data_IF_907646020209
#
_entry.id   IF_907646020209
#
_cell.length_a   1.000
_cell.length_b   1.000
_cell.length_c   1.000
_cell.angle_alpha   90.00
_cell.angle_beta   90.00
_cell.angle_gamma   90.00
#
_symmetry.space_group_name_H-M   'P 1'
#
loop_
_entity.id
_entity.type
_entity.pdbx_description
1 polymer ?
#
# COMPACT_ATOMS: atom_id res chain seq x y z
N UNK A 1 -16.68 -28.52 4.88
CA UNK A 1 -15.43 -27.73 4.66
C UNK A 1 -15.09 -26.52 3.59
N UNK A 2 -15.44 -26.09 2.65
CA UNK A 2 -15.08 -25.10 1.55
C UNK A 2 -15.24 -23.30 2.07
N UNK A 3 -16.72 -23.45 2.52
CA UNK A 3 -16.82 -22.36 3.28
C UNK A 3 -16.24 -21.41 4.39
N UNK A 4 -15.67 -22.53 5.08
CA UNK A 4 -14.82 -21.97 6.40
C UNK A 4 -13.60 -21.36 5.72
N UNK A 5 -12.73 -22.32 4.70
CA UNK A 5 -11.29 -21.99 4.13
C UNK A 5 -11.37 -21.00 3.32
N UNK A 6 -12.74 -20.57 2.43
CA UNK A 6 -12.81 -19.51 1.82
C UNK A 6 -12.71 -18.10 2.87
N UNK A 7 -13.24 -18.62 3.53
CA UNK A 7 -13.60 -16.88 4.45
C UNK A 7 -11.85 -17.16 5.35
N UNK A 8 -11.21 -18.21 5.43
CA UNK A 8 -9.57 -18.08 5.72
C UNK A 8 -8.62 -17.35 5.05
N UNK A 9 -8.83 -17.67 3.86
CA UNK A 9 -8.64 -17.25 2.81
C UNK A 9 -8.80 -16.13 2.06
N UNK A 10 -10.35 -15.79 2.04
CA UNK A 10 -9.77 -13.93 1.97
C UNK A 10 -9.79 -13.23 2.89
N UNK A 11 -9.57 -13.97 4.28
CA UNK A 11 -9.02 -13.27 5.61
C UNK A 11 -7.99 -13.27 5.37
N UNK A 12 -6.69 -13.87 4.93
CA UNK A 12 -5.54 -14.32 4.24
C UNK A 12 -4.94 -13.13 3.47
N UNK A 13 -6.03 -12.87 2.27
CA UNK A 13 -5.64 -12.03 1.42
C UNK A 13 -6.05 -10.62 1.94
N UNK A 14 -7.00 -10.09 2.76
CA UNK A 14 -7.36 -9.06 3.61
C UNK A 14 -6.56 -8.68 4.30
N UNK A 15 -5.87 -9.62 4.59
CA UNK A 15 -4.93 -9.59 6.22
C UNK A 15 -3.34 -9.24 5.48
N UNK A 16 -2.85 -9.86 4.49
CA UNK A 16 -1.92 -9.59 3.56
C UNK A 16 -2.25 -8.48 2.89
N UNK A 17 -3.31 -7.72 2.42
CA UNK A 17 -3.61 -6.59 2.10
C UNK A 17 -4.31 -5.77 3.32
N UNK A 18 -4.60 -5.97 4.29
CA UNK A 18 -4.32 -5.12 5.65
C UNK A 18 -3.26 -4.12 5.91
N UNK A 19 -1.88 -5.01 5.48
CA UNK A 19 -0.62 -5.00 5.80
C UNK A 19 -0.43 -3.21 4.29
N UNK A 20 -1.28 -3.57 2.86
CA UNK A 20 -1.32 -2.70 2.42
C UNK A 20 -2.32 -2.07 2.11
N UNK A 21 -3.85 -2.48 2.35
CA UNK A 21 -4.85 -2.15 1.51
C UNK A 21 -6.07 -2.11 2.40
N UNK A 22 -6.56 -1.78 3.50
CA UNK A 22 -8.02 -1.68 4.22
C UNK A 22 -8.79 -0.69 3.37
N UNK A 23 -9.47 -1.48 2.23
CA UNK A 23 -10.93 -1.20 2.06
C UNK A 23 -12.03 -1.88 2.98
N UNK A 24 -12.81 -0.87 3.61
CA UNK A 24 -13.47 -1.01 4.51
C UNK A 24 -14.86 -0.86 3.92
N UNK A 25 -16.08 -1.70 3.77
CA UNK A 25 -17.46 -1.39 3.84
C UNK A 25 -18.24 -0.76 5.08
N UNK A 26 -18.41 -0.09 4.98
CA UNK A 26 -20.24 0.25 5.97
C UNK A 26 -20.76 1.25 5.07
N UNK A 27 -21.87 0.56 4.25
CA UNK A 27 -23.25 1.42 3.79
C UNK A 27 -23.95 1.90 4.97
N UNK A 28 -24.20 3.12 4.30
CA UNK A 28 -25.89 3.50 4.40
C UNK A 28 -25.73 5.14 3.43
N UNK A 29 -27.03 4.71 2.51
CA UNK A 29 -27.96 5.44 2.20
C UNK A 29 -28.64 6.45 1.69
N UNK A 30 -29.26 6.39 0.35
CA UNK A 30 -30.11 7.44 -0.27
C UNK A 30 -30.28 8.75 -0.12
N UNK A 31 -29.41 9.51 -1.26
CA UNK A 31 -30.31 9.89 -2.25
C UNK A 31 -30.42 10.79 -3.57
N UNK A 32 -30.94 10.51 -4.77
CA UNK A 32 -31.13 10.74 -5.90
C UNK A 32 -31.08 12.18 -6.14
N UNK A 33 -30.35 12.72 -7.22
CA UNK A 33 -30.56 14.05 -7.90
C UNK A 33 -29.55 14.23 -8.91
N UNK A 34 -30.32 14.26 -10.56
CA UNK A 34 -29.90 14.74 -11.53
C UNK A 34 -29.39 15.97 -11.98
N UNK A 35 -28.44 15.19 -13.33
CA UNK A 35 -28.06 16.42 -14.51
C UNK A 35 -27.10 17.36 -14.61
N UNK A 36 -25.87 17.63 -15.04
CA UNK A 36 -26.34 18.44 -16.22
C UNK A 36 -24.60 18.13 -16.76
N UNK A 37 -24.01 17.41 -18.02
CA UNK A 37 -22.80 18.02 -18.77
C UNK A 37 -23.13 19.34 -19.33
N UNK A 38 -22.13 20.21 -20.07
CA UNK A 38 -21.08 19.83 -20.67
C UNK A 38 -19.83 20.53 -20.82
N UNK A 39 -19.01 19.47 -21.47
CA UNK A 39 -17.65 20.54 -22.79
C UNK A 39 -16.44 20.67 -22.23
N UNK A 40 -15.85 20.14 -23.46
CA UNK A 40 -14.43 20.05 -23.50
C UNK A 40 -13.82 21.01 -23.98
N UNK A 41 -12.07 20.98 -23.40
CA UNK A 41 -11.43 21.86 -24.04
C UNK A 41 -9.88 21.43 -23.86
N UNK A 42 -9.46 21.06 -25.09
CA UNK A 42 -7.93 20.52 -25.64
C UNK A 42 -7.33 21.34 -24.88
N UNK A 43 -5.71 21.05 -23.99
CA UNK A 43 -4.77 22.09 -24.38
C UNK A 43 -3.50 20.70 -24.20
N UNK A 44 -2.93 20.70 -25.68
CA UNK A 44 -1.59 19.82 -25.13
C UNK A 44 -0.42 20.85 -24.92
N UNK A 45 0.23 20.23 -24.26
CA UNK A 45 1.89 20.12 -23.97
C UNK A 45 2.40 18.65 -23.58
N UNK A 46 3.54 18.50 -24.34
CA UNK A 46 4.32 17.67 -24.10
C UNK A 46 5.36 17.32 -23.12
N UNK A 47 5.67 16.27 -22.17
CA UNK A 47 6.50 16.04 -21.41
C UNK A 47 7.37 14.62 -21.65
N UNK A 48 8.43 14.71 -22.06
CA UNK A 48 9.61 13.31 -22.23
C UNK A 48 9.30 12.74 -20.97
N UNK A 49 8.44 11.48 -21.62
CA UNK A 49 8.31 10.04 -20.99
C UNK A 49 9.98 9.45 -20.93
N UNK A 50 10.57 9.36 -20.18
CA UNK A 50 11.59 8.47 -20.11
C UNK A 50 11.48 6.81 -20.39
N UNK A 51 11.18 6.47 -21.79
CA UNK A 51 10.86 5.10 -22.22
C UNK A 51 12.02 4.46 -21.63
N UNK A 52 11.24 3.55 -20.57
CA UNK A 52 11.83 2.42 -20.10
C UNK A 52 11.83 1.43 -21.34
N UNK A 53 12.70 0.74 -22.32
CA UNK A 53 12.65 0.07 -23.24
C UNK A 53 12.12 -1.37 -22.92
N UNK A 54 11.05 -1.39 -23.38
CA UNK A 54 11.18 -3.02 -22.80
C UNK A 54 11.33 -3.88 -24.30
N UNK A 55 12.45 -4.65 -23.59
CA UNK A 55 12.56 -5.54 -24.71
C UNK A 55 11.43 -6.68 -25.18
N UNK A 56 10.54 -6.91 -25.47
CA UNK A 56 9.48 -7.36 -26.15
C UNK A 56 9.73 -8.81 -27.15
N UNK A 57 10.16 -10.16 -25.87
CA UNK A 57 10.36 -11.13 -25.73
C UNK A 57 9.25 -12.08 -26.20
N UNK A 58 8.13 -12.34 -26.98
CA UNK A 58 7.72 -13.07 -27.08
C UNK A 58 5.93 -12.85 -27.19
N UNK A 59 5.13 -13.67 -27.76
CA UNK A 59 3.66 -13.51 -27.83
C UNK A 59 2.76 -13.38 -27.06
N UNK A 60 3.17 -13.78 -25.91
CA UNK A 60 2.77 -13.97 -24.29
C UNK A 60 2.49 -12.37 -23.39
N UNK A 61 1.25 -12.00 -22.77
CA UNK A 61 1.02 -11.27 -21.87
C UNK A 61 2.28 -11.32 -20.98
N UNK A 62 2.96 -10.03 -20.26
CA UNK A 62 3.81 -10.02 -19.22
C UNK A 62 3.27 -9.45 -18.32
N UNK A 63 3.85 -10.03 -17.28
CA UNK A 63 3.38 -9.42 -15.96
C UNK A 63 4.86 -9.34 -14.82
N UNK A 64 4.64 -8.07 -14.02
CA UNK A 64 5.78 -7.58 -13.04
C UNK A 64 5.63 -7.25 -12.00
N UNK A 65 6.30 -7.57 -10.87
CA UNK A 65 5.91 -7.27 -9.62
C UNK A 65 7.54 -7.22 -8.74
N UNK A 66 8.10 -5.50 -9.61
CA UNK A 66 9.22 -4.88 -9.14
C UNK A 66 9.61 -5.18 -7.69
N UNK A 67 8.48 -4.67 -6.97
CA UNK A 67 8.73 -4.43 -5.74
C UNK A 67 8.98 -5.86 -4.98
N UNK A 68 8.78 -7.14 -5.52
CA UNK A 68 9.11 -8.09 -5.20
C UNK A 68 10.00 -8.68 -5.78
N UNK A 69 10.78 -8.72 -7.05
CA UNK A 69 11.21 -8.82 -7.88
C UNK A 69 10.87 -10.45 -8.28
N UNK A 70 10.28 -9.98 -9.28
CA UNK A 70 9.48 -11.20 -10.05
C UNK A 70 8.93 -10.58 -11.37
N UNK A 71 8.87 -11.59 -12.53
CA UNK A 71 7.63 -10.92 -13.37
C UNK A 71 7.45 -12.48 -14.05
N UNK A 72 6.81 -12.59 -14.94
CA UNK A 72 5.76 -13.97 -15.33
C UNK A 72 5.36 -13.57 -16.90
N UNK A 73 5.16 -13.94 -17.89
CA UNK A 73 4.77 -14.11 -18.95
C UNK A 73 3.62 -15.29 -19.16
N UNK A 74 2.34 -15.29 -19.46
CA UNK A 74 1.46 -16.25 -19.76
C UNK A 74 1.78 -16.95 -20.79
N UNK A 75 1.70 -17.90 -20.40
CA UNK A 75 1.62 -19.28 -21.40
C UNK A 75 0.45 -19.15 -22.96
N UNK A 76 0.73 -19.32 -23.89
CA UNK A 76 0.12 -18.77 -25.42
C UNK A 76 -0.92 -19.34 -24.99
N UNK A 77 -1.02 -20.55 -24.43
CA UNK A 77 -2.68 -21.18 -24.03
C UNK A 77 -3.50 -20.52 -23.18
N UNK A 78 -3.26 -19.70 -22.68
CA UNK A 78 -3.79 -18.66 -21.64
C UNK A 78 -4.13 -17.17 -22.40
N UNK A 79 -5.14 -16.74 -22.94
CA UNK A 79 -5.93 -15.77 -23.09
C UNK A 79 -6.86 -15.15 -22.28
N UNK A 80 -6.41 -13.36 -21.84
CA UNK A 80 -7.17 -12.85 -21.08
C UNK A 80 -8.46 -11.99 -22.06
N UNK A 81 -9.42 -12.25 -22.42
CA UNK A 81 -10.56 -11.15 -22.70
C UNK A 81 -11.64 -10.60 -22.15
N UNK A 82 -11.77 -11.20 -21.11
CA UNK A 82 -13.09 -10.29 -20.55
C UNK A 82 -12.24 -10.03 -19.23
N UNK A 83 -11.33 -10.61 -18.10
CA UNK A 83 -10.95 -10.30 -17.38
C UNK A 83 -9.31 -9.68 -16.99
N UNK A 84 -8.83 -9.23 -16.08
CA UNK A 84 -7.26 -9.10 -16.25
C UNK A 84 -7.22 -9.43 -15.06
N UNK A 85 -5.41 -9.51 -14.25
CA UNK A 85 -4.37 -10.17 -13.75
C UNK A 85 -4.08 -8.64 -13.34
N UNK A 86 -4.08 -7.92 -11.86
CA UNK A 86 -3.33 -6.91 -10.91
C UNK A 86 -2.08 -7.20 -10.89
N UNK A 87 -1.53 -6.68 -10.74
CA UNK A 87 0.17 -6.72 -10.51
C UNK A 87 0.77 -6.07 -9.55
N UNK A 88 -0.36 -5.51 -8.35
CA UNK A 88 0.16 -4.95 -7.21
C UNK A 88 0.94 -6.04 -6.68
N UNK A 89 2.37 -5.18 -6.01
CA UNK A 89 2.95 -5.93 -5.21
C UNK A 89 3.28 -5.17 -4.02
N UNK A 90 3.15 -5.81 -2.75
CA UNK A 90 3.45 -4.71 -1.82
C UNK A 90 4.59 -5.26 -0.89
N UNK A 91 5.36 -4.12 -0.19
CA UNK A 91 6.22 -4.89 0.49
C UNK A 91 7.23 -3.94 0.83
N UNK A 92 7.93 -3.47 2.29
CA UNK A 92 9.23 -2.90 2.54
C UNK A 92 10.06 -4.37 2.72
N UNK A 93 10.95 -4.29 1.77
CA UNK A 93 12.43 -5.06 1.94
C UNK A 93 13.20 -3.36 2.16
N UNK A 94 13.17 -3.31 3.95
CA UNK A 94 14.09 -2.44 4.56
C UNK A 94 15.12 -2.67 4.28
N UNK A 95 16.20 -2.15 4.49
CA UNK A 95 17.97 -2.31 5.05
C UNK A 95 17.36 -3.56 6.04
N UNK A 96 18.79 -4.48 5.74
CA UNK A 96 18.76 -5.99 6.08
C UNK A 96 17.84 -6.89 6.26
N UNK A 97 16.57 -6.80 5.46
CA UNK A 97 15.58 -7.87 4.97
C UNK A 97 14.36 -8.08 5.41
N UNK A 98 13.81 -7.34 4.64
CA UNK A 98 12.56 -6.88 4.94
C UNK A 98 11.61 -8.52 3.99
N UNK A 99 10.86 -8.54 4.35
CA UNK A 99 9.64 -8.89 3.22
C UNK A 99 8.78 -8.09 2.34
N UNK A 100 8.34 -8.64 1.00
CA UNK A 100 7.71 -8.12 0.12
C UNK A 100 7.08 -9.00 -0.22
N UNK A 101 5.95 -8.30 -1.07
CA UNK A 101 4.83 -9.83 -1.63
C UNK A 101 4.28 -9.53 -2.89
N UNK A 102 4.05 -10.30 -3.81
CA UNK A 102 3.16 -10.13 -4.94
C UNK A 102 2.41 -11.33 -5.06
N UNK A 103 0.91 -10.73 -5.60
CA UNK A 103 0.17 -11.91 -5.80
C UNK A 103 -0.82 -11.22 -7.18
N UNK A 104 -0.37 -11.93 -7.96
CA UNK A 104 -1.14 -11.74 -9.44
C UNK A 104 -3.10 -12.26 -8.98
N UNK A 105 -3.87 -11.23 -9.15
CA UNK A 105 -4.78 -11.54 -8.89
C UNK A 105 -6.02 -11.12 -10.18
N UNK A 106 -6.55 -11.95 -11.05
CA UNK A 106 -8.02 -12.12 -11.53
C UNK A 106 -8.72 -11.55 -11.17
N UNK A 107 -9.04 -10.52 -11.83
CA UNK A 107 -10.47 -9.48 -11.73
C UNK A 107 -11.53 -9.86 -12.71
N UNK A 108 -12.53 -10.13 -12.59
CA UNK A 108 -13.78 -10.51 -13.49
C UNK A 108 -14.34 -8.78 -13.73
N UNK A 109 -13.74 -8.11 -14.55
CA UNK A 109 -13.58 -6.89 -15.18
C UNK A 109 -12.89 -6.59 -15.76
N UNK A 110 -12.72 -5.68 -16.62
CA UNK A 110 -11.26 -4.88 -17.52
C UNK A 110 -10.80 -4.13 -16.60
N UNK A 111 -9.60 -4.13 -16.67
CA UNK A 111 -8.79 -2.51 -16.11
C UNK A 111 -9.30 -1.62 -16.17
N UNK A 112 -9.75 -1.05 -17.34
CA UNK A 112 -10.39 -0.11 -17.66
C UNK A 112 -11.77 0.23 -16.31
N UNK A 113 -12.58 -0.79 -16.44
CA UNK A 113 -13.65 -0.69 -15.59
C UNK A 113 -13.35 -0.80 -14.10
N UNK A 114 -12.32 -1.79 -14.01
CA UNK A 114 -11.47 -1.76 -12.58
C UNK A 114 -11.53 -0.56 -11.91
N UNK A 115 -10.20 0.49 -12.86
CA UNK A 115 -9.68 2.19 -12.71
C UNK A 115 -10.79 2.95 -12.37
N UNK A 116 -12.33 2.84 -13.23
CA UNK A 116 -13.39 3.96 -12.78
C UNK A 116 -14.44 3.32 -11.79
N UNK A 117 -13.84 2.48 -11.03
CA UNK A 117 -14.90 2.02 -10.12
C UNK A 117 -14.93 2.89 -8.78
N UNK A 118 -16.03 3.51 -8.76
CA UNK A 118 -16.43 4.24 -7.45
C UNK A 118 -16.15 3.26 -6.18
N UNK A 119 -16.08 3.83 -4.83
CA UNK A 119 -16.16 3.26 -3.26
C UNK A 119 -17.56 2.91 -3.43
N UNK A 120 -18.53 3.18 -4.33
CA UNK A 120 -19.77 2.43 -3.98
C UNK A 120 -19.93 0.88 -4.91
N UNK A 121 -18.97 0.75 -5.91
CA UNK A 121 -18.83 -0.41 -6.64
C UNK A 121 -17.54 -1.28 -5.67
N UNK A 122 -16.83 -0.61 -4.91
CA UNK A 122 -15.48 -1.71 -4.16
C UNK A 122 -16.38 -2.88 -3.45
N UNK A 123 -15.69 -3.79 -3.92
CA UNK A 123 -16.04 -5.15 -3.55
C UNK A 123 -17.20 -5.84 -4.32
N UNK A 124 -17.89 -5.23 -5.36
CA UNK A 124 -19.16 -6.22 -6.57
C UNK A 124 -18.11 -7.00 -7.13
N UNK A 125 -17.09 -6.48 -7.11
CA UNK A 125 -16.31 -7.23 -8.61
C UNK A 125 -15.59 -8.60 -7.99
N UNK A 126 -15.98 -9.52 -8.27
CA UNK A 126 -15.74 -11.19 -8.22
C UNK A 126 -13.78 -10.85 -8.34
N UNK A 127 -12.94 -11.64 -7.82
CA UNK A 127 -11.95 -11.70 -8.54
C UNK A 127 -11.22 -13.31 -7.26
N UNK A 128 -10.33 -13.61 -8.25
CA UNK A 128 -9.61 -15.45 -7.71
C UNK A 128 -8.35 -14.96 -8.05
N UNK A 129 -7.39 -15.81 -7.11
CA UNK A 129 -6.23 -15.65 -6.60
C UNK A 129 -5.36 -17.04 -7.42
N UNK A 130 -4.45 -17.27 -7.85
CA UNK A 130 -3.56 -18.66 -8.14
C UNK A 130 -2.33 -18.82 -6.82
N UNK A 131 -2.25 -17.75 -6.87
CA UNK A 131 -0.80 -17.99 -6.21
C UNK A 131 -0.15 -16.41 -5.41
N UNK A 132 0.40 -16.65 -4.59
CA UNK A 132 1.10 -15.61 -4.06
C UNK A 132 2.43 -16.04 -3.79
N UNK A 133 3.66 -15.00 -3.90
CA UNK A 133 4.97 -15.01 -4.05
C UNK A 133 5.55 -13.96 -2.85
N UNK A 134 6.42 -14.56 -1.77
CA UNK A 134 6.83 -13.72 -0.47
C UNK A 134 8.43 -13.52 -1.02
N UNK A 135 9.19 -12.51 -1.40
CA UNK A 135 9.83 -11.99 -1.11
C UNK A 135 10.95 -11.81 0.09
N UNK A 136 11.71 -12.75 0.75
CA UNK A 136 12.25 -12.64 1.66
C UNK A 136 14.04 -11.76 1.87
N UNK A 137 14.25 -10.92 1.84
CA UNK A 137 15.70 -10.46 1.82
C UNK A 137 16.73 -10.49 3.39
N UNK A 138 17.83 -10.70 2.93
CA UNK A 138 19.15 -10.62 4.04
C UNK A 138 19.19 -12.14 4.28
N UNK A 139 19.29 -13.27 3.64
CA UNK A 139 19.65 -13.94 3.93
C UNK A 139 18.38 -15.26 4.37
N UNK A 140 17.18 -14.14 4.86
CA UNK A 140 16.25 -15.55 5.35
C UNK A 140 15.73 -16.30 4.97
N UNK A 141 15.94 -17.68 5.81
CA UNK A 141 15.04 -19.00 5.29
C UNK A 141 13.42 -18.73 6.12
N UNK A 142 12.88 -19.86 5.20
CA UNK A 142 11.69 -19.66 5.62
C UNK A 142 10.85 -19.89 7.07
N UNK A 143 11.71 -20.70 7.81
CA UNK A 143 11.26 -20.00 9.19
C UNK A 143 11.47 -18.55 9.92
N UNK A 144 12.05 -18.49 9.55
CA UNK A 144 12.98 -17.13 9.91
C UNK A 144 11.71 -15.91 9.62
N UNK A 145 11.63 -15.97 8.26
CA UNK A 145 10.84 -15.39 7.28
C UNK A 145 8.76 -15.31 8.50
N UNK A 146 8.75 -16.81 8.42
CA UNK A 146 7.08 -16.87 9.13
C UNK A 146 7.36 -16.51 10.58
N UNK A 147 8.57 -16.31 10.92
CA UNK A 147 8.42 -16.15 12.86
C UNK A 147 8.12 -14.36 12.95
N UNK A 148 9.48 -14.10 11.42
CA UNK A 148 9.46 -12.70 11.59
C UNK A 148 7.81 -11.58 10.76
N UNK A 149 7.05 -12.46 10.55
CA UNK A 149 5.59 -12.52 9.77
C UNK A 149 4.64 -12.54 10.58
N UNK A 150 4.95 -13.32 11.89
CA UNK A 150 3.44 -13.62 13.12
C UNK A 150 4.25 -12.58 13.85
N UNK A 151 5.36 -12.06 14.27
CA UNK A 151 5.70 -11.46 15.16
C UNK A 151 5.11 -9.81 14.39
N UNK A 152 5.24 -8.89 13.26
CA UNK A 152 4.44 -8.43 12.44
C UNK A 152 3.43 -8.16 12.69
N UNK A 153 2.94 -9.50 12.17
CA UNK A 153 1.01 -9.23 12.54
C UNK A 153 0.70 -8.69 13.68
N UNK A 154 1.51 -9.63 15.01
CA UNK A 154 0.77 -9.10 16.28
C UNK A 154 0.58 -7.82 16.46
N UNK A 155 1.73 -6.80 15.71
CA UNK A 155 1.80 -5.83 16.05
C UNK A 155 0.94 -4.53 14.92
N UNK A 156 0.46 -5.26 14.14
CA UNK A 156 -0.49 -4.36 13.00
C UNK A 156 -1.90 -4.71 13.14
N UNK A 157 -2.36 -6.43 13.43
CA UNK A 157 -3.26 -6.70 13.02
C UNK A 157 -4.20 -7.98 14.08
N UNK A 158 -2.92 -8.12 15.29
CA UNK A 158 -3.60 -8.83 16.56
C UNK A 158 -2.89 -10.00 15.92
N UNK A 159 -3.38 -11.07 16.74
CA UNK A 159 -3.00 -12.49 16.31
C UNK A 159 -3.41 -13.23 15.44
N UNK A 160 -2.73 -13.99 14.69
CA UNK A 160 -3.29 -14.73 13.35
C UNK A 160 -4.10 -15.71 14.19
N UNK A 161 -5.08 -16.63 13.13
CA UNK A 161 -5.83 -17.53 13.18
C UNK A 161 -4.80 -18.95 12.78
N UNK A 162 -5.32 -19.68 13.85
CA UNK A 162 -4.80 -21.00 13.22
C UNK A 162 -4.64 -22.04 11.92
N UNK A 163 -6.19 -21.12 10.86
CA UNK A 163 -6.28 -21.21 9.78
C UNK A 163 -5.17 -20.07 8.67
N UNK A 164 -4.44 -19.14 9.26
CA UNK A 164 -3.33 -18.56 8.64
C UNK A 164 -2.26 -18.35 9.20
N UNK A 165 -1.90 -19.40 9.88
CA UNK A 165 -0.93 -20.14 10.50
C UNK A 165 -0.28 -20.92 10.03
N UNK A 166 -1.60 -22.33 9.22
CA UNK A 166 -1.50 -23.15 8.35
C UNK A 166 -1.49 -22.68 7.01
N UNK A 167 -1.99 -21.26 6.70
CA UNK A 167 -1.28 -21.05 4.99
C UNK A 167 0.13 -20.53 4.88
N UNK A 168 0.46 -19.96 6.30
CA UNK A 168 1.97 -20.10 6.11
C UNK A 168 2.77 -20.94 6.02
N UNK A 169 2.35 -22.28 6.58
CA UNK A 169 2.87 -23.65 6.65
C UNK A 169 3.20 -24.33 5.07
N UNK A 170 2.57 -24.04 4.26
CA UNK A 170 2.20 -24.32 2.52
C UNK A 170 3.26 -23.62 1.89
N UNK A 171 4.08 -22.29 2.35
CA UNK A 171 4.97 -21.89 1.72
C UNK A 171 6.17 -23.08 1.17
N UNK A 172 6.74 -22.76 -0.06
CA UNK A 172 8.37 -23.99 -0.84
C UNK A 172 9.28 -22.43 -1.00
N UNK A 173 9.80 -23.22 -0.67
CA UNK A 173 11.07 -22.05 -1.49
C UNK A 173 10.73 -22.44 -3.06
N UNK A 174 11.11 -21.03 -3.91
CA UNK A 174 11.26 -21.22 -5.43
C UNK A 174 12.65 -20.71 -6.27
N UNK A 175 12.42 -20.04 -5.55
CA UNK A 175 14.21 -19.62 -6.00
C UNK A 175 15.32 -18.93 -4.87
N UNK A 176 16.57 -18.88 -4.96
CA UNK A 176 16.92 -17.71 -4.20
C UNK A 176 18.46 -17.53 -4.92
N UNK A 177 18.36 -16.13 -4.82
CA UNK A 177 19.73 -15.75 -5.55
C UNK A 177 20.23 -14.37 -4.70
N UNK A 178 21.78 -14.27 -4.06
CA UNK A 178 22.40 -13.74 -3.34
C UNK A 178 21.35 -13.68 -1.91
N UNK A 179 21.15 -12.49 -1.40
CA UNK A 179 20.58 -12.47 -0.07
C UNK A 179 19.43 -12.70 -0.41
N UNK A 180 18.60 -12.48 -1.76
CA UNK A 180 17.07 -13.22 -1.65
C UNK A 180 16.82 -14.19 -1.89
N UNK A 181 15.16 -14.89 -1.18
CA UNK A 181 14.91 -15.96 -1.07
C UNK A 181 13.12 -15.52 -1.61
N UNK A 182 12.68 -16.25 -2.44
CA UNK A 182 11.26 -15.94 -2.93
C UNK A 182 10.40 -17.64 -2.62
N UNK A 183 9.71 -17.64 -2.11
CA UNK A 183 8.70 -18.80 -1.50
C UNK A 183 7.37 -18.31 -2.11
N UNK A 184 6.66 -19.35 -2.54
CA UNK A 184 5.54 -19.37 -3.15
C UNK A 184 4.27 -20.32 -2.42
N UNK A 185 3.22 -19.94 -2.44
CA UNK A 185 2.19 -20.33 -2.26
C UNK A 185 1.15 -20.57 -2.86
N UNK A 186 -0.04 -22.09 -2.96
CA UNK A 186 -0.85 -21.59 -4.25
C UNK A 186 -2.01 -21.84 -3.45
N UNK A 187 -3.55 -20.90 -4.22
CA UNK A 187 -4.46 -20.88 -3.40
C UNK A 187 -5.55 -21.96 -3.97
N UNK A 188 -6.19 -22.20 -3.37
CA UNK A 188 -7.40 -23.32 -3.69
C UNK A 188 -8.32 -22.65 -4.87
N UNK A 189 -8.69 -23.58 -6.19
CA UNK A 189 -9.14 -23.14 -6.72
C UNK A 189 -10.48 -22.58 -6.93
N UNK A 190 -10.89 -21.49 -7.15
CA UNK A 190 -12.19 -20.90 -7.17
C UNK A 190 -13.16 -21.31 -8.40
N UNK A 191 -14.28 -21.84 -8.04
CA UNK A 191 -15.24 -22.37 -8.31
C UNK A 191 -16.51 -21.28 -8.70
N UNK A 192 -16.73 -20.75 -8.30
CA UNK A 192 -17.67 -19.54 -8.06
C UNK A 192 -17.46 -18.15 -8.62
N UNK A 193 -16.79 -18.07 -9.40
CA UNK A 193 -17.36 -16.82 -10.44
C UNK A 193 -18.07 -16.48 -11.45
N UNK A 194 -18.55 -15.46 -11.57
CA UNK A 194 -19.13 -15.11 -12.79
C UNK A 194 -19.15 -16.35 -14.01
N UNK A 195 -20.42 -16.63 -14.56
CA UNK A 195 -19.88 -17.97 -15.73
C UNK A 195 -18.91 -17.85 -16.37
N UNK A 196 -19.35 -15.71 -16.90
CA UNK A 196 -18.42 -16.20 -18.06
C UNK A 196 -17.09 -15.31 -17.82
N UNK A 197 -16.62 -15.53 -16.61
CA UNK A 197 -15.14 -15.33 -16.30
C UNK A 197 -14.53 -16.85 -16.08
N UNK A 198 -15.28 -18.03 -15.29
CA UNK A 198 -15.00 -18.75 -15.28
C UNK A 198 -13.82 -20.04 -15.79
N UNK A 199 -14.38 -19.88 -17.39
CA UNK A 199 -13.54 -20.47 -18.04
C UNK A 199 -12.02 -19.72 -18.13
N UNK A 200 -12.20 -18.26 -18.50
CA UNK A 200 -10.65 -17.76 -18.42
C UNK A 200 -10.08 -17.88 -16.99
N UNK A 201 -10.56 -17.87 -15.78
CA UNK A 201 -9.80 -17.95 -14.54
C UNK A 201 -9.56 -19.57 -14.34
N UNK A 202 -10.22 -20.39 -15.20
CA UNK A 202 -9.82 -21.80 -15.19
C UNK A 202 -8.45 -21.94 -16.14
N UNK A 203 -8.46 -21.62 -17.04
CA UNK A 203 -7.26 -21.55 -17.95
C UNK A 203 -6.40 -20.89 -17.27
N UNK A 204 -6.50 -20.15 -16.83
CA UNK A 204 -5.12 -19.04 -15.77
C UNK A 204 -4.49 -20.09 -14.82
N UNK A 205 -5.75 -20.46 -14.04
CA UNK A 205 -5.49 -21.47 -12.93
C UNK A 205 -4.42 -22.48 -13.40
N UNK A 206 -5.07 -23.17 -14.06
CA UNK A 206 -4.47 -24.52 -14.79
C UNK A 206 -3.18 -23.65 -15.60
N UNK A 207 -2.52 -23.17 -15.76
CA UNK A 207 -1.24 -23.19 -16.30
C UNK A 207 -0.33 -22.66 -15.02
N UNK A 208 -0.73 -22.13 -14.04
CA UNK A 208 -0.07 -21.93 -12.48
C UNK A 208 1.67 -22.67 -12.78
N UNK A 209 1.58 -24.19 -12.92
CA UNK A 209 2.98 -24.70 -12.65
C UNK A 209 3.75 -24.68 -14.28
N UNK A 210 3.20 -24.07 -14.60
CA UNK A 210 4.03 -23.62 -16.42
C UNK A 210 4.57 -22.16 -15.93
N UNK A 211 3.89 -21.47 -15.37
CA UNK A 211 3.95 -19.85 -14.73
C UNK A 211 5.32 -19.70 -14.09
N UNK A 212 4.95 -20.68 -13.03
CA UNK A 212 6.09 -20.90 -11.90
C UNK A 212 7.26 -21.19 -12.22
N UNK A 213 7.25 -21.80 -12.74
CA UNK A 213 8.79 -22.60 -13.88
C UNK A 213 9.03 -21.79 -14.67
N UNK A 214 8.59 -21.19 -15.13
CA UNK A 214 8.74 -19.55 -16.20
C UNK A 214 9.12 -18.58 -15.79
N UNK A 215 9.14 -18.31 -14.37
CA UNK A 215 9.39 -17.74 -13.50
C UNK A 215 10.20 -16.22 -13.98
N UNK A 216 10.42 -15.02 -14.19
CA UNK A 216 11.89 -14.22 -13.89
C UNK A 216 12.17 -13.83 -12.78
N UNK A 217 13.43 -13.67 -12.31
CA UNK A 217 13.37 -13.29 -11.01
C UNK A 217 14.88 -12.52 -11.13
N UNK A 218 14.69 -11.05 -10.19
CA UNK A 218 15.83 -9.88 -10.37
C UNK A 218 15.83 -9.14 -8.68
N UNK A 219 16.67 -8.55 -8.87
CA UNK A 219 16.82 -8.06 -7.45
C UNK A 219 15.83 -7.05 -6.98
N UNK A 220 14.71 -7.14 -6.32
CA UNK A 220 13.68 -6.34 -5.81
C UNK A 220 13.83 -4.83 -5.78
N UNK A 221 13.11 -4.08 -7.08
CA UNK A 221 13.26 -2.32 -6.31
C UNK A 221 12.76 -2.09 -5.35
N UNK A 222 13.80 -1.79 -4.31
CA UNK A 222 13.33 -1.16 -2.86
C UNK A 222 12.70 0.12 -3.25
N UNK A 223 10.80 0.24 -2.69
CA UNK A 223 10.98 1.56 -2.67
C UNK A 223 11.05 2.60 -1.46
N UNK A 224 11.43 3.50 -2.25
CA UNK A 224 12.44 4.31 -0.96
C UNK A 224 11.63 5.70 -0.27
N UNK A 225 11.28 6.31 -1.19
CA UNK A 225 9.99 7.32 -0.96
C UNK A 225 11.15 8.36 -1.80
N UNK A 226 10.79 9.39 -1.58
CA UNK A 226 11.90 10.53 -1.80
C UNK A 226 13.07 10.54 -1.19
N UNK A 227 14.57 10.82 -1.76
CA UNK A 227 15.82 10.59 -1.29
C UNK A 227 15.96 11.53 0.18
N UNK A 228 16.81 11.02 1.14
CA UNK A 228 16.79 11.23 2.34
C UNK A 228 17.53 12.80 1.85
N UNK A 229 17.41 13.73 2.53
CA UNK A 229 18.31 15.10 2.40
C UNK A 229 16.84 15.97 1.60
N UNK A 230 16.03 15.65 0.90
CA UNK A 230 14.93 16.36 -0.19
C UNK A 230 14.40 17.20 0.95
N UNK A 231 14.30 18.42 -0.05
CA UNK A 231 13.62 19.61 0.76
C UNK A 231 12.25 19.68 0.30
N UNK A 232 11.59 19.62 0.87
CA UNK A 232 9.87 19.38 1.14
C UNK A 232 9.02 21.01 1.36
N UNK A 233 8.89 21.56 0.29
CA UNK A 233 8.16 22.40 0.59
C UNK A 233 6.45 22.58 0.02
N UNK A 234 5.73 23.41 0.63
CA UNK A 234 4.22 23.19 0.33
C UNK A 234 3.71 24.87 1.06
N UNK A 235 2.53 25.18 0.40
CA UNK A 235 2.04 25.62 0.90
C UNK A 235 0.32 25.30 0.95
N UNK A 236 -0.69 25.10 1.94
CA UNK A 236 -1.84 24.42 2.30
C UNK A 236 -2.32 24.96 3.68
N UNK A 237 -3.71 24.15 4.02
CA UNK A 237 -4.38 24.74 5.10
C UNK A 237 -4.76 23.51 5.97
N UNK A 238 -4.48 23.85 7.38
CA UNK A 238 -5.17 22.81 8.13
C UNK A 238 -6.61 22.34 7.98
N UNK A 239 -7.57 21.93 8.76
CA UNK A 239 -8.89 21.50 8.35
C UNK A 239 -9.27 22.80 9.08
N UNK A 240 -9.29 23.33 9.37
CA UNK A 240 -10.02 24.77 10.07
C UNK A 240 -9.75 25.73 8.99
N UNK A 241 -9.17 26.10 7.87
CA UNK A 241 -9.03 26.62 6.81
C UNK A 241 -7.95 27.47 7.00
N UNK A 242 -6.69 27.61 8.26
CA UNK A 242 -6.02 28.37 8.44
C UNK A 242 -4.90 27.79 7.59
N UNK A 243 -3.84 28.85 7.33
CA UNK A 243 -2.84 28.98 6.04
C UNK A 243 -1.83 28.21 6.89
N UNK A 244 -1.47 27.42 6.24
CA UNK A 244 0.11 26.52 6.86
C UNK A 244 1.27 26.49 5.65
N UNK A 245 2.14 27.09 5.67
CA UNK A 245 3.68 27.15 5.04
C UNK A 245 4.48 26.04 5.58
N UNK A 246 4.77 25.09 4.83
CA UNK A 246 6.66 24.15 5.33
C UNK A 246 7.36 25.11 6.37
N UNK A 247 7.85 25.98 5.56
CA UNK A 247 9.18 26.64 6.41
C UNK A 247 9.21 27.30 7.41
N UNK A 248 7.65 27.61 7.75
CA UNK A 248 7.16 28.36 9.16
C UNK A 248 6.45 27.09 10.02
N UNK A 249 5.76 25.78 9.51
CA UNK A 249 6.10 24.38 10.29
C UNK A 249 6.68 23.76 10.28
N UNK A 250 7.82 23.79 10.03
CA UNK A 250 9.10 23.00 10.18
C UNK A 250 10.19 23.26 11.26
N UNK A 251 10.15 24.57 11.10
CA UNK A 251 11.40 25.53 11.61
C UNK A 251 10.71 25.76 13.02
N UNK A 252 9.59 25.43 13.61
CA UNK A 252 9.31 25.08 14.73
C UNK A 252 9.79 24.08 16.23
N UNK A 253 10.28 23.13 14.77
CA UNK A 253 10.68 22.09 16.00
C UNK A 253 11.88 21.85 15.21
N UNK A 254 13.04 20.38 15.85
CA UNK A 254 14.09 19.74 15.34
C UNK A 254 13.52 18.98 14.53
N UNK A 255 12.70 18.39 14.86
CA UNK A 255 12.06 17.01 14.17
C UNK A 255 10.67 17.20 13.94
N UNK A 256 9.99 16.85 12.72
CA UNK A 256 8.97 16.75 12.89
C UNK A 256 8.48 15.20 11.91
N UNK A 257 7.61 14.49 12.74
CA UNK A 257 7.14 13.32 11.67
C UNK A 257 5.33 13.85 11.40
N UNK A 258 5.58 13.24 10.06
CA UNK A 258 4.29 14.01 8.95
C UNK A 258 3.81 12.77 8.52
N UNK A 259 3.02 12.19 9.57
CA UNK A 259 1.86 11.32 8.97
C UNK A 259 1.07 11.22 7.99
N UNK A 260 1.17 10.34 6.70
CA UNK A 260 0.15 10.76 5.70
C UNK A 260 -1.29 9.79 5.76
N UNK A 261 -2.41 9.88 6.25
CA UNK A 261 -3.36 9.32 6.45
C UNK A 261 -4.58 9.66 5.75
N UNK A 262 -5.33 8.68 5.81
CA UNK A 262 -7.17 8.81 4.90
C UNK A 262 -7.93 8.78 6.10
N UNK A 263 -9.47 9.25 5.76
CA UNK A 263 -10.56 8.79 6.29
C UNK A 263 -11.13 7.38 6.31
N UNK A 264 -10.69 6.80 5.17
CA UNK A 264 -10.98 5.32 5.09
C UNK A 264 -10.02 4.28 5.17
N UNK A 265 -9.15 4.92 5.66
CA UNK A 265 -7.65 4.06 6.42
C UNK A 265 -7.60 4.13 7.95
N UNK A 266 -8.51 2.30 7.87
CA UNK A 266 -8.87 2.07 8.91
C UNK A 266 -7.28 1.94 9.70
N UNK A 267 -6.48 1.17 9.51
CA UNK A 267 -5.17 1.14 10.05
C UNK A 267 -4.20 2.68 10.98
N UNK A 268 -5.10 3.66 9.71
CA UNK A 268 -4.41 4.91 10.14
C UNK A 268 -5.23 5.36 11.08
N UNK A 269 -6.97 5.12 11.34
CA UNK A 269 -7.10 5.78 12.43
C UNK A 269 -7.05 4.97 13.61
N UNK A 270 -6.68 3.74 13.12
CA UNK A 270 -6.45 2.36 14.59
C UNK A 270 -5.59 3.63 15.51
N UNK A 271 -4.00 3.96 14.65
CA UNK A 271 -2.88 4.48 15.07
C UNK A 271 -2.89 5.52 15.81
N UNK A 272 -3.86 6.48 15.45
CA UNK A 272 -4.22 7.74 15.51
C UNK A 272 -4.32 8.75 16.88
N UNK A 273 -4.62 7.39 18.44
CA UNK A 273 -4.13 7.83 19.52
C UNK A 273 -2.94 7.63 19.97
N UNK A 274 -1.97 6.33 19.62
CA UNK A 274 -1.06 6.32 19.87
C UNK A 274 0.09 7.45 19.13
N UNK A 275 -0.27 8.14 18.03
CA UNK A 275 0.70 9.24 17.65
C UNK A 275 0.10 10.44 18.30
N UNK A 276 -1.08 10.76 19.36
CA UNK A 276 -1.43 11.59 20.18
C UNK A 276 -0.55 11.43 21.18
N UNK A 277 -0.33 10.28 22.09
CA UNK A 277 0.66 10.07 23.13
C UNK A 277 1.75 10.32 22.97
N UNK A 278 2.55 9.84 21.38
CA UNK A 278 3.83 10.34 20.93
C UNK A 278 3.97 12.11 21.11
N UNK A 279 3.35 12.14 20.39
CA UNK A 279 2.90 13.90 20.04
C UNK A 279 3.55 14.87 21.48
N UNK A 280 2.64 14.40 22.80
CA UNK A 280 3.06 14.41 24.10
C UNK A 280 4.56 14.51 24.65
N UNK A 281 4.85 13.03 24.19
CA UNK A 281 6.03 12.43 24.74
C UNK A 281 6.83 13.42 24.51
N UNK A 282 6.90 13.37 23.04
CA UNK A 282 8.71 13.56 22.20
C UNK A 282 8.18 15.36 22.45
N UNK A 283 7.18 16.56 22.39
CA UNK A 283 7.37 17.78 22.36
C UNK A 283 7.84 18.55 23.67
N UNK A 284 8.72 17.86 24.21
CA UNK A 284 10.14 18.31 25.28
C UNK A 284 11.24 17.89 24.67
N UNK A 285 11.15 16.61 23.43
CA UNK A 285 12.75 16.63 23.39
C UNK A 285 12.88 17.36 22.02
N UNK A 286 11.51 18.63 21.34
CA UNK A 286 12.10 19.03 20.15
C UNK A 286 11.67 18.68 18.93
N UNK A 287 10.33 17.37 19.68
CA UNK A 287 9.80 16.91 18.36
C UNK A 287 8.43 17.33 18.16
N UNK A 288 7.67 17.82 16.85
CA UNK A 288 6.60 17.86 16.43
C UNK A 288 5.82 16.48 16.01
N UNK A 289 4.81 16.01 15.69
CA UNK A 289 3.65 15.53 14.66
C UNK A 289 2.43 16.45 14.06
N UNK A 290 2.86 15.78 12.82
CA UNK A 290 1.79 16.30 12.16
C UNK A 290 1.16 15.44 10.99
N UNK A 291 -0.20 15.57 10.92
CA UNK A 291 -0.59 14.19 10.00
C UNK A 291 -1.45 15.23 8.86
N UNK A 292 -1.48 14.60 7.48
CA UNK A 292 -1.84 15.10 6.33
C UNK A 292 -3.10 14.03 5.91
N UNK A 293 -3.79 14.38 5.41
CA UNK A 293 -5.03 14.34 5.31
C UNK A 293 -5.84 13.68 3.94
N UNK A 294 -5.20 12.82 3.20
CA UNK A 294 -4.53 12.75 1.68
C UNK A 294 -6.07 13.01 0.77
N UNK A 295 -7.21 12.19 1.49
CA UNK A 295 -8.14 12.51 1.34
C UNK A 295 -8.79 13.93 1.37
N UNK A 296 -8.50 14.45 1.69
CA UNK A 296 -9.17 16.06 1.74
C UNK A 296 -8.17 17.33 1.23
N UNK A 297 -7.68 17.00 0.07
CA UNK A 297 -6.91 18.33 -1.13
C UNK A 297 -7.37 19.44 -0.56
N UNK A 298 -6.49 20.23 -1.16
CA UNK A 298 -6.89 22.16 -0.75
C UNK A 298 -7.96 21.75 -2.11
N UNK A 299 -9.44 22.61 -1.62
CA UNK A 299 -9.73 22.66 -3.03
C UNK A 299 -10.93 21.51 -2.37
N UNK A 300 -10.93 20.45 -2.25
CA UNK A 300 -12.10 19.45 -2.25
C UNK A 300 -12.66 19.02 -0.50
N UNK A 301 -13.94 19.44 -0.25
CA UNK A 301 -14.57 19.51 0.96
C UNK A 301 -15.20 18.53 1.15
N UNK A 302 -15.15 17.01 0.31
CA UNK A 302 -16.19 16.27 0.14
C UNK A 302 -15.47 15.31 1.82
N UNK A 303 -14.71 14.72 1.78
CA UNK A 303 -14.27 14.27 3.24
C UNK A 303 -13.83 15.40 4.63
N UNK A 304 -14.29 16.41 4.32
CA UNK A 304 -13.19 17.05 5.44
C UNK A 304 -14.11 17.58 6.28
N UNK A 305 -15.54 17.32 6.95
CA UNK A 305 -16.30 16.65 8.09
C UNK A 305 -16.03 15.23 8.70
N UNK A 306 -15.77 14.85 8.00
CA UNK A 306 -15.66 12.82 8.31
C UNK A 306 -14.16 13.29 9.33
N UNK A 307 -13.31 13.81 8.10
CA UNK A 307 -11.62 13.87 8.68
C UNK A 307 -11.72 14.80 10.28
N UNK A 308 -12.42 16.10 9.94
CA UNK A 308 -13.04 16.62 11.53
C UNK A 308 -13.40 15.90 12.79
N UNK A 309 -14.13 15.05 12.10
CA UNK A 309 -15.33 14.15 13.20
C UNK A 309 -13.94 13.21 13.80
N UNK A 310 -13.24 12.46 12.87
CA UNK A 310 -12.38 11.43 13.12
C UNK A 310 -11.11 12.19 14.42
N UNK A 311 -10.78 13.39 14.09
CA UNK A 311 -9.45 14.14 14.86
C UNK A 311 -10.52 14.57 16.29
N UNK A 312 -11.80 15.15 16.09
CA UNK A 312 -12.25 15.31 17.67
C UNK A 312 -12.32 13.88 18.36
N UNK A 313 -12.97 12.67 17.51
CA UNK A 313 -13.64 11.58 18.40
C UNK A 313 -12.07 10.81 18.97
N UNK A 314 -10.82 11.06 18.12
CA UNK A 314 -9.68 10.32 18.71
C UNK A 314 -8.94 11.42 19.84
N UNK A 315 -9.61 13.12 19.74
CA UNK A 315 -9.05 13.65 20.65
C UNK A 315 -7.73 14.27 20.35
N UNK A 316 -6.54 13.89 19.23
CA UNK A 316 -5.97 14.14 18.67
C UNK A 316 -5.79 16.29 18.77
N UNK A 317 -4.78 16.36 19.13
CA UNK A 317 -4.38 17.64 19.51
C UNK A 317 -2.95 18.14 18.64
N UNK A 318 -2.34 17.30 18.19
CA UNK A 318 -1.35 17.96 17.12
C UNK A 318 -1.75 18.36 15.57
N UNK A 319 -1.45 19.18 14.71
CA UNK A 319 -1.93 20.11 13.46
C UNK A 319 -2.01 18.56 12.17
N UNK A 320 -3.28 18.92 12.07
CA UNK A 320 -3.78 17.99 10.98
C UNK A 320 -4.01 18.73 9.78
N UNK A 321 -3.34 18.34 8.21
CA UNK A 321 -3.23 19.64 7.44
C UNK A 321 -3.96 19.18 6.18
N UNK A 322 -4.35 19.67 5.55
CA UNK A 322 -5.07 19.12 4.07
C UNK A 322 -4.14 18.49 2.95
N UNK A 323 -3.77 17.93 2.55
CA UNK A 323 -3.31 17.17 1.14
C UNK A 323 -3.02 18.26 0.54
N UNK A 324 -1.32 18.97 0.00
CA UNK A 324 -1.28 19.78 -1.18
C UNK A 324 -1.09 19.67 -2.09
N UNK A 325 -1.25 20.27 -3.22
CA UNK A 325 -0.98 19.92 -4.68
C UNK A 325 0.86 19.10 -5.05
N UNK A 326 0.97 17.84 -5.75
CA UNK A 326 1.85 17.33 -5.97
C UNK A 326 2.66 17.28 -4.52
N UNK A 327 2.25 16.90 -3.19
CA UNK A 327 2.58 16.22 -2.63
C UNK A 327 3.19 14.61 -2.55
N UNK A 328 2.32 14.02 -3.51
CA UNK A 328 2.74 12.80 -4.03
C UNK A 328 4.01 12.76 -5.24
N UNK A 329 4.12 13.57 -5.31
CA UNK A 329 5.92 13.20 -6.22
C UNK A 329 6.95 13.69 -5.26
N UNK A 330 6.24 14.75 -5.10
CA UNK A 330 7.38 15.20 -3.96
C UNK A 330 8.17 14.44 -2.85
N UNK A 331 6.95 13.69 -2.36
CA UNK A 331 7.19 12.64 -1.06
C UNK A 331 7.33 11.37 -1.97
N UNK A 332 6.91 11.06 -3.26
CA UNK A 332 7.04 9.67 -3.78
C UNK A 332 6.27 8.90 -3.17
N UNK A 333 4.75 9.70 -2.77
CA UNK A 333 3.91 8.87 -1.93
C UNK A 333 3.22 7.63 -2.46
N UNK A 334 2.46 6.36 -2.18
CA UNK A 334 2.28 5.58 -2.36
C UNK A 334 0.91 5.45 -2.14
N UNK A 335 0.98 4.88 -0.73
CA UNK A 335 -0.37 4.71 0.31
C UNK A 335 -0.17 5.32 1.43
N UNK A 336 -1.73 4.75 2.36
CA UNK A 336 -1.74 5.37 3.42
C UNK A 336 -1.87 4.09 4.58
N UNK A 337 -1.28 4.17 6.00
CA UNK A 337 -0.91 5.42 5.89
C UNK A 337 1.05 5.59 5.96
N UNK A 338 1.43 6.59 5.36
CA UNK A 338 3.21 6.77 5.35
C UNK A 338 3.77 7.66 5.95
N UNK A 339 4.55 7.40 7.16
CA UNK A 339 5.26 8.22 7.71
C UNK A 339 6.29 8.94 7.39
N UNK A 340 6.81 10.36 7.44
CA UNK A 340 8.54 10.76 6.60
C UNK A 340 8.46 11.15 8.31
N UNK A 341 10.01 12.00 8.13
CA UNK A 341 10.60 12.40 9.22
C UNK A 341 11.31 14.04 8.65
N UNK A 342 11.12 15.04 9.25
CA UNK A 342 11.69 16.07 8.30
C UNK A 342 12.61 16.84 9.26
N UNK A 343 13.33 17.55 9.14
CA UNK A 343 14.43 18.45 10.10
C UNK A 343 13.86 19.88 9.81
N UNK A 344 14.28 20.90 10.95
CA UNK A 344 13.94 21.88 10.63
C UNK A 344 13.94 23.22 9.46
N UNK A 345 15.07 22.51 8.68
CA UNK A 345 15.40 23.37 7.29
C UNK A 345 14.48 22.41 6.06
N UNK A 346 12.95 21.87 6.49
CA UNK A 346 12.26 21.08 5.70
C UNK A 346 12.77 19.98 4.87
N UNK A 347 13.84 19.20 5.16
CA UNK A 347 15.03 17.95 4.56
C UNK A 347 13.81 16.58 5.44
N UNK A 348 14.48 16.03 4.46
CA UNK A 348 13.89 14.21 4.69
C UNK A 348 14.99 13.81 5.28
N UNK A 349 14.22 12.73 6.36
CA UNK A 349 15.40 11.97 7.41
C UNK A 349 14.96 10.85 7.09
N UNK A 350 16.25 10.05 6.27
CA UNK A 350 16.21 8.46 6.52
C UNK A 350 14.90 8.77 5.12
N UNK A 351 14.56 6.90 5.51
CA UNK A 351 13.40 6.54 4.50
C UNK A 351 12.37 6.33 5.28
N UNK A 352 10.80 6.63 4.71
CA UNK A 352 9.67 6.71 5.05
C UNK A 352 9.03 5.21 5.89
N UNK A 353 8.41 5.35 6.00
CA UNK A 353 7.82 3.94 6.93
C UNK A 353 6.29 4.28 6.43
N UNK A 354 6.04 3.11 4.99
CA UNK A 354 4.87 2.25 4.39
C UNK A 354 4.25 1.51 5.85
N UNK A 355 3.16 1.68 6.31
CA UNK A 355 2.14 1.16 6.93
C UNK A 355 2.06 1.57 8.00
N UNK A 356 1.03 1.33 8.95
CA UNK A 356 1.18 1.53 10.82
C UNK A 356 2.19 0.97 11.09
N UNK A 357 3.43 1.78 11.74
CA UNK A 357 4.51 1.01 12.28
C UNK A 357 4.50 1.97 13.58
N UNK A 358 3.87 2.22 14.57
CA UNK A 358 4.59 3.08 15.86
C UNK A 358 5.80 2.71 16.37
N UNK A 359 5.99 1.14 16.33
CA UNK A 359 7.72 1.11 16.94
C UNK A 359 8.49 1.30 16.25
N UNK A 360 7.96 1.34 15.38
CA UNK A 360 9.75 1.64 14.43
C UNK A 360 9.27 3.38 14.51
N UNK A 361 8.39 4.21 14.71
CA UNK A 361 8.63 5.80 14.81
C UNK A 361 9.05 5.82 16.22
N UNK A 362 8.88 5.66 16.79
CA UNK A 362 9.52 5.93 18.44
C UNK A 362 11.35 5.43 18.15
N UNK A 363 11.48 4.13 17.59
CA UNK A 363 12.77 4.14 17.40
C UNK A 363 13.48 5.24 16.31
N UNK A 364 12.81 5.15 15.76
CA UNK A 364 13.18 6.43 14.21
C UNK A 364 13.36 7.62 15.01
N UNK A 365 12.50 7.96 15.46
CA UNK A 365 12.48 9.50 16.44
C UNK A 365 14.04 9.88 17.44
N UNK A 366 13.45 8.64 18.32
CA UNK A 366 14.68 8.20 19.34
C UNK A 366 16.21 8.30 18.81
N UNK A 367 16.89 7.81 17.49
CA UNK A 367 17.39 7.56 16.95
C UNK A 367 18.11 8.94 16.10
N UNK A 368 17.02 9.60 15.59
CA UNK A 368 17.08 10.76 14.83
C UNK A 368 17.67 12.15 15.40
N UNK A 369 16.66 12.22 16.40
CA UNK A 369 17.05 12.96 17.68
C UNK A 369 18.02 13.29 18.02
N UNK A 370 18.79 12.21 18.29
CA UNK A 370 20.98 12.19 18.76
C UNK A 370 21.51 12.69 17.69
N UNK A 371 21.17 12.57 16.42
CA UNK A 371 21.95 12.96 15.37
C UNK A 371 21.46 14.06 14.44
N UNK A 372 20.44 14.80 15.23
CA UNK A 372 19.75 16.64 15.00
C UNK A 372 20.20 17.11 16.25
N UNK A 373 21.64 18.46 16.05
CA UNK A 373 21.80 18.85 17.03
C UNK A 373 20.93 20.53 16.84
#
# INVERSE_FOLDING_TARGET
>A
MGKKFYKAIMICISLMLIVSMTFVFTGCSKNSGESSEPAEEQANDASEETEVVQESIGSGQTYDFPQCGFGFELPESVKLTKGFIDTKDVGEIKYNGGISYGFPTYWCCTEEEFENQTDADAGKTSAGGTFTIICAGGGRDLETMKKDFIEQSKQTVGELSEDQIAFLDQFKLLHQEGDYSWYYSMYPKVDNLPEEFQEEFNAYYDATDEILKNMKFYEPQIWRGSADGTVISFETTDLDGNAVKSEELFSQSKLTMVNLWGTYCDPCITELPELEEMYKEYAEKGVSIVGVVVDVPVGNDKMLQAAKDIVSEKGLTFANLRAWDGYKDQLAFRATPTTYFIDSQGRLIGDPILGANVIQYRKNLDDFIKTIQ
#
